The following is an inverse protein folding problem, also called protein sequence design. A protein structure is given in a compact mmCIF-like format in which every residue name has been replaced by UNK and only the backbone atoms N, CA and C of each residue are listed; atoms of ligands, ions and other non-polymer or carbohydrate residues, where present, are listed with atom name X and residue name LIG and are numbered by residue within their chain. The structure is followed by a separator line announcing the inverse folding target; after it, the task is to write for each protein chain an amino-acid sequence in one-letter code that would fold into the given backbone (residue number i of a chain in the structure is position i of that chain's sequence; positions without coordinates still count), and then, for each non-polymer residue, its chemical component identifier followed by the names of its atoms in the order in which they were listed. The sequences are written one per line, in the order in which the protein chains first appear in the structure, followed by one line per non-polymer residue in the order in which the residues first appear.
data_IF_142902762905
#
_entry.id   IF_142902762905
#
_cell.length_a   1.000
_cell.length_b   1.000
_cell.length_c   1.000
_cell.angle_alpha   90.00
_cell.angle_beta   90.00
_cell.angle_gamma   90.00
#
_symmetry.space_group_name_H-M   'P 1'
#
loop_
_entity.id
_entity.type
_entity.pdbx_description
1 polymer ?
#
# COMPACT_ATOMS: atom_id res chain seq x y z
N UNK A 1 -16.47 -30.94 -20.99
CA UNK A 1 -16.82 -29.35 -20.67
C UNK A 1 -16.50 -28.69 -21.75
N UNK A 2 -17.28 -27.78 -22.35
CA UNK A 2 -16.31 -26.52 -23.77
C UNK A 2 -15.55 -25.94 -22.82
N UNK A 3 -14.62 -25.90 -23.58
CA UNK A 3 -13.14 -24.91 -22.67
C UNK A 3 -13.82 -23.34 -22.58
N UNK A 4 -13.90 -22.95 -21.55
CA UNK A 4 -14.04 -21.40 -21.83
C UNK A 4 -12.99 -20.68 -22.37
N UNK A 5 -11.76 -21.15 -22.26
CA UNK A 5 -10.68 -20.40 -22.96
C UNK A 5 -11.17 -20.55 -24.52
N UNK A 6 -12.25 -21.29 -25.19
CA UNK A 6 -12.60 -21.58 -26.29
C UNK A 6 -13.53 -20.33 -26.96
N UNK A 7 -14.62 -19.65 -26.11
CA UNK A 7 -15.33 -18.63 -26.24
C UNK A 7 -14.96 -17.30 -25.49
N UNK A 8 -13.18 -16.98 -25.07
CA UNK A 8 -12.54 -16.22 -24.91
C UNK A 8 -12.37 -15.80 -26.47
N UNK A 9 -12.55 -14.66 -27.09
CA UNK A 9 -11.77 -14.05 -28.44
C UNK A 9 -10.31 -14.39 -28.21
N UNK A 10 -9.70 -14.49 -29.41
CA UNK A 10 -8.08 -14.42 -29.32
C UNK A 10 -7.18 -13.50 -29.09
N UNK A 11 -7.92 -12.19 -29.77
CA UNK A 11 -7.61 -10.48 -29.09
C UNK A 11 -7.54 -10.12 -27.73
N UNK A 12 -8.59 -10.77 -27.48
CA UNK A 12 -8.84 -10.21 -25.63
C UNK A 12 -7.57 -11.02 -24.87
N UNK A 13 -7.55 -12.57 -25.08
CA UNK A 13 -6.27 -13.14 -24.64
C UNK A 13 -5.12 -12.77 -25.21
N UNK A 14 -4.92 -12.10 -26.05
CA UNK A 14 -3.36 -11.55 -25.85
C UNK A 14 -3.10 -10.32 -25.54
N UNK A 15 -4.58 -9.42 -24.91
CA UNK A 15 -4.68 -7.96 -24.68
C UNK A 15 -4.57 -8.54 -23.12
N UNK A 16 -5.30 -9.46 -22.78
CA UNK A 16 -4.92 -9.52 -20.95
C UNK A 16 -2.93 -10.30 -20.63
N UNK A 17 -2.74 -11.15 -21.56
CA UNK A 17 -1.59 -11.47 -21.37
C UNK A 17 -0.84 -10.39 -21.77
N UNK A 18 -0.77 -9.09 -22.53
CA UNK A 18 0.50 -7.81 -22.46
C UNK A 18 0.19 -7.81 -21.31
N UNK A 19 -0.73 -7.27 -20.95
CA UNK A 19 -1.38 -6.34 -19.46
C UNK A 19 -0.72 -7.45 -18.38
N UNK A 20 -0.58 -8.72 -18.32
CA UNK A 20 -0.50 -9.54 -17.09
C UNK A 20 1.39 -9.25 -17.37
N UNK A 21 1.76 -9.39 -18.09
CA UNK A 21 3.19 -9.26 -18.12
C UNK A 21 3.94 -8.19 -18.11
N UNK A 22 3.00 -7.22 -18.32
CA UNK A 22 3.88 -6.06 -17.84
C UNK A 22 3.45 -5.06 -16.41
N UNK A 23 2.52 -5.85 -16.39
CA UNK A 23 2.15 -5.59 -13.92
C UNK A 23 3.17 -6.22 -13.61
N UNK A 24 3.23 -7.84 -13.71
CA UNK A 24 3.90 -8.43 -13.09
C UNK A 24 5.34 -8.71 -13.84
N UNK A 25 6.33 -7.67 -14.79
CA UNK A 25 7.44 -7.71 -14.79
C UNK A 25 8.50 -6.67 -13.81
N UNK A 26 9.61 -7.01 -14.17
CA UNK A 26 10.35 -6.49 -12.83
C UNK A 26 10.49 -5.09 -13.05
N UNK A 27 10.18 -4.40 -14.26
CA UNK A 27 10.11 -2.97 -14.53
C UNK A 27 9.39 -2.33 -13.63
N UNK A 28 8.36 -2.78 -13.38
CA UNK A 28 7.36 -2.10 -12.38
C UNK A 28 8.01 -2.02 -10.70
N UNK A 29 8.38 -3.16 -10.60
CA UNK A 29 9.21 -3.19 -9.10
C UNK A 29 10.03 -2.05 -8.93
N UNK A 30 11.09 -2.07 -10.22
CA UNK A 30 12.00 -1.02 -10.09
C UNK A 30 11.44 1.08 -10.42
N UNK A 31 9.81 0.67 -10.83
CA UNK A 31 9.51 2.08 -10.87
C UNK A 31 9.08 2.14 -9.86
N UNK A 32 8.42 1.75 -9.01
CA UNK A 32 7.85 1.52 -7.42
C UNK A 32 9.13 2.20 -6.87
N UNK A 33 10.05 1.52 -6.63
CA UNK A 33 11.07 1.61 -5.82
C UNK A 33 12.07 2.87 -5.95
N UNK A 34 12.20 3.67 -7.37
CA UNK A 34 12.33 4.41 -7.80
C UNK A 34 11.67 5.34 -7.14
N UNK A 35 10.35 5.59 -7.50
CA UNK A 35 8.91 6.37 -7.00
C UNK A 35 9.21 6.92 -5.74
N UNK A 36 9.20 5.59 -4.57
CA UNK A 36 9.17 5.76 -3.21
C UNK A 36 10.66 6.65 -2.93
N UNK A 37 11.31 6.26 -3.78
CA UNK A 37 13.37 6.43 -3.27
C UNK A 37 12.82 8.05 -3.27
N UNK A 38 12.27 8.73 -4.78
CA UNK A 38 11.84 10.27 -5.18
C UNK A 38 11.38 11.05 -4.23
N UNK A 39 10.66 10.19 -3.53
CA UNK A 39 9.28 10.96 -2.94
C UNK A 39 10.00 11.05 -1.30
N UNK A 40 10.71 9.79 -0.82
CA UNK A 40 11.60 9.68 0.91
C UNK A 40 12.76 11.03 0.16
N UNK A 41 13.41 11.11 -0.89
CA UNK A 41 14.77 12.07 -0.29
C UNK A 41 13.69 14.01 -0.70
N UNK A 42 12.65 13.76 -2.07
CA UNK A 42 12.25 15.33 -2.06
C UNK A 42 11.30 15.81 -1.04
N UNK A 43 10.63 14.80 -0.35
CA UNK A 43 10.01 14.98 1.62
C UNK A 43 10.79 15.17 2.77
N UNK A 44 11.73 14.45 2.02
CA UNK A 44 12.89 14.84 3.30
C UNK A 44 12.94 13.95 4.53
N UNK A 45 12.81 12.73 3.89
CA UNK A 45 12.67 11.69 4.88
C UNK A 45 10.87 11.64 6.03
N UNK A 46 9.72 12.05 5.03
CA UNK A 46 8.58 12.35 6.18
C UNK A 46 8.15 10.80 6.62
N UNK A 47 8.89 9.99 6.68
CA UNK A 47 8.55 8.66 7.30
C UNK A 47 9.09 8.26 8.93
N UNK A 48 10.21 9.28 8.44
CA UNK A 48 10.96 9.69 9.98
C UNK A 48 10.63 10.90 10.84
N UNK A 49 10.48 11.95 10.01
CA UNK A 49 10.82 13.48 10.35
C UNK A 49 8.77 13.42 11.21
N UNK A 50 7.52 13.03 10.11
CA UNK A 50 6.36 13.03 10.45
C UNK A 50 6.03 11.58 11.28
N UNK A 51 6.76 10.93 11.58
CA UNK A 51 6.83 9.68 12.94
C UNK A 51 6.07 10.07 13.99
N UNK A 52 6.61 11.00 14.89
CA UNK A 52 6.11 11.30 16.31
C UNK A 52 4.95 12.24 16.27
N UNK A 53 4.66 12.73 15.18
CA UNK A 53 3.49 13.86 14.81
C UNK A 53 1.97 12.25 14.32
N UNK A 54 2.46 11.09 14.08
CA UNK A 54 1.69 10.31 13.80
C UNK A 54 0.85 9.75 15.34
N UNK A 55 2.19 9.41 16.32
CA UNK A 55 1.52 8.83 17.78
C UNK A 55 1.04 10.01 18.03
N UNK A 56 1.56 11.08 18.35
CA UNK A 56 0.59 12.76 18.76
C UNK A 56 -1.01 12.34 18.20
N UNK A 57 -1.19 12.13 16.93
CA UNK A 57 -2.19 12.13 16.12
C UNK A 57 -3.32 10.74 16.98
N UNK A 58 -2.52 9.74 16.85
CA UNK A 58 -3.12 8.83 17.41
C UNK A 58 -3.62 8.63 18.83
N UNK A 59 -3.26 8.92 19.82
CA UNK A 59 -4.00 9.72 21.05
C UNK A 59 -4.77 10.84 21.11
N UNK A 60 -5.23 11.75 20.04
CA UNK A 60 -6.41 12.88 19.88
C UNK A 60 -7.43 12.34 20.34
N UNK A 61 -8.57 13.41 20.88
CA UNK A 61 -9.48 12.28 21.38
C UNK A 61 -10.19 12.81 20.15
N UNK A 62 -11.74 11.76 20.25
CA UNK A 62 -12.49 11.69 19.11
C UNK A 62 -13.24 13.19 18.54
N UNK A 63 -13.48 13.40 17.46
CA UNK A 63 -13.87 14.92 17.17
C UNK A 63 -15.76 14.47 17.73
N UNK A 64 -16.44 15.53 18.18
CA UNK A 64 -17.91 16.08 18.23
C UNK A 64 -18.27 16.08 16.73
N UNK A 65 -19.35 15.64 16.30
CA UNK A 65 -19.73 15.64 14.49
C UNK A 65 -21.37 16.72 14.92
N UNK A 66 -21.25 17.42 13.56
CA UNK A 66 -22.36 18.24 13.88
C UNK A 66 -23.71 17.88 14.65
N UNK A 67 -24.07 16.07 14.43
CA UNK A 67 -25.32 16.10 15.41
C UNK A 67 -24.82 15.84 16.47
N UNK A 68 -23.99 16.21 17.43
CA UNK A 68 -23.01 15.52 18.71
C UNK A 68 -23.35 14.48 19.13
N UNK A 69 -22.93 14.04 18.40
CA UNK A 69 -22.27 12.17 18.29
C UNK A 69 -21.03 12.68 18.11
N UNK A 70 -20.06 11.68 18.72
CA UNK A 70 -18.76 11.74 18.66
C UNK A 70 -18.22 10.36 17.58
N UNK A 71 -17.27 10.85 17.28
CA UNK A 71 -16.98 9.99 16.02
C UNK A 71 -16.02 9.18 16.24
N UNK A 72 -15.43 8.31 15.61
CA UNK A 72 -15.08 7.28 15.48
C UNK A 72 -13.29 8.40 16.14
N UNK A 73 -12.59 7.31 16.77
CA UNK A 73 -11.00 7.80 17.27
C UNK A 73 -10.09 7.70 16.33
N UNK A 74 -9.18 8.91 16.18
CA UNK A 74 -8.12 8.58 15.49
C UNK A 74 -7.39 6.89 15.75
N UNK A 75 -7.38 6.62 16.62
CA UNK A 75 -6.85 5.38 16.99
C UNK A 75 -7.78 4.28 15.99
N UNK A 76 -8.94 4.46 16.64
CA UNK A 76 -10.08 3.35 15.80
C UNK A 76 -9.79 3.63 14.34
N UNK A 77 -9.89 4.49 13.46
CA UNK A 77 -9.67 4.75 12.42
C UNK A 77 -8.71 4.16 11.28
N UNK A 78 -7.23 4.30 12.59
CA UNK A 78 -6.33 3.73 12.44
C UNK A 78 -6.30 1.92 12.16
N UNK A 79 -6.68 1.63 13.51
CA UNK A 79 -6.84 0.17 13.40
C UNK A 79 -7.63 -0.79 12.47
N UNK A 80 -9.12 0.27 12.38
CA UNK A 80 -9.76 -0.57 11.03
C UNK A 80 -8.83 -0.60 9.70
N UNK A 81 -8.41 0.98 9.83
CA UNK A 81 -7.29 0.52 8.40
C UNK A 81 -6.08 -0.09 8.33
N UNK A 82 -5.38 -0.06 9.53
CA UNK A 82 -4.15 -1.06 9.78
C UNK A 82 -5.05 -2.69 9.47
N UNK A 83 -6.09 -3.47 10.14
CA UNK A 83 -6.39 -4.62 10.10
C UNK A 83 -7.22 -4.73 8.60
N UNK A 84 -7.76 -3.91 8.22
CA UNK A 84 -8.04 -4.04 6.32
C UNK A 84 -6.26 -4.76 5.73
N UNK A 85 -5.31 -4.06 5.75
CA UNK A 85 -4.47 -4.17 5.23
C UNK A 85 -3.63 -5.69 5.83
N UNK A 86 -3.72 -5.96 6.87
CA UNK A 86 -3.06 -7.75 7.41
C UNK A 86 -4.16 -8.46 6.97
N UNK A 87 -3.76 -9.40 6.37
CA UNK A 87 -4.70 -10.46 6.13
C UNK A 87 -3.76 -11.69 5.81
N UNK A 88 -4.24 -12.98 6.00
CA UNK A 88 -3.55 -14.68 5.25
C UNK A 88 -2.71 -14.55 3.90
N UNK A 89 -2.99 -13.71 3.02
CA UNK A 89 -1.71 -13.04 1.67
C UNK A 89 -0.97 -12.68 2.44
N UNK A 90 -0.79 -11.95 3.19
CA UNK A 90 0.44 -11.46 3.81
C UNK A 90 1.10 -12.17 4.79
N UNK A 91 0.80 -12.99 5.01
CA UNK A 91 1.15 -14.07 6.11
C UNK A 91 2.31 -15.30 5.25
N UNK A 92 0.89 -15.56 4.00
CA UNK A 92 1.41 -16.83 3.13
C UNK A 92 2.47 -16.13 1.91
N UNK A 93 2.48 -14.52 1.64
CA UNK A 93 3.75 -14.15 1.22
C UNK A 93 4.91 -13.59 1.40
N UNK A 94 4.92 -13.88 3.21
CA UNK A 94 6.11 -13.93 3.95
C UNK A 94 6.67 -15.04 3.95
N UNK A 95 5.74 -15.86 4.09
CA UNK A 95 6.17 -17.53 4.42
C UNK A 95 7.07 -18.02 2.97
N UNK A 96 5.96 -17.92 2.12
CA UNK A 96 6.65 -17.94 0.58
C UNK A 96 8.26 -17.29 0.40
N UNK A 97 8.13 -15.73 0.42
CA UNK A 97 9.47 -15.26 0.36
C UNK A 97 10.69 -15.71 1.53
N UNK A 98 10.44 -15.92 2.51
CA UNK A 98 11.26 -16.47 3.49
C UNK A 98 12.09 -18.12 2.56
N UNK A 99 10.76 -18.90 2.78
CA UNK A 99 11.33 -20.42 1.96
C UNK A 99 12.17 -20.04 0.65
N UNK A 100 11.77 -19.17 -0.32
CA UNK A 100 12.32 -19.02 -1.55
C UNK A 100 13.77 -18.58 -1.56
N UNK A 101 13.40 -17.16 -0.73
CA UNK A 101 14.61 -15.92 -0.76
C UNK A 101 15.45 -16.53 0.25
N UNK A 102 15.22 -17.02 1.29
CA UNK A 102 15.92 -17.12 2.81
C UNK A 102 15.41 -16.10 4.00
N UNK A 103 16.30 -16.18 5.03
CA UNK A 103 15.91 -15.49 6.24
C UNK A 103 15.95 -13.86 5.88
N UNK A 104 16.85 -13.91 4.90
CA UNK A 104 17.32 -12.55 4.63
C UNK A 104 16.22 -11.15 3.21
N UNK A 105 15.29 -12.17 3.10
CA UNK A 105 14.01 -11.94 2.61
C UNK A 105 13.40 -10.82 3.30
N UNK A 106 13.22 -11.04 4.82
CA UNK A 106 12.54 -9.96 5.95
C UNK A 106 13.52 -8.17 6.37
N UNK A 107 14.83 -8.48 5.64
CA UNK A 107 15.64 -7.33 5.55
C UNK A 107 15.16 -6.69 4.38
N UNK A 108 14.94 -7.03 2.92
CA UNK A 108 14.58 -6.28 2.02
C UNK A 108 13.01 -6.01 2.12
N UNK A 109 12.00 -6.75 2.91
CA UNK A 109 10.90 -6.47 3.25
C UNK A 109 11.00 -5.11 3.96
N UNK A 110 11.45 -4.85 5.07
CA UNK A 110 11.32 -3.72 5.78
C UNK A 110 12.08 -2.64 4.93
N UNK A 111 12.91 -2.58 4.19
CA UNK A 111 14.00 -1.13 3.39
C UNK A 111 12.50 -1.13 2.12
N UNK A 112 12.09 -2.25 1.49
CA UNK A 112 11.13 -1.42 0.63
C UNK A 112 9.80 -1.10 1.73
N UNK A 113 9.12 -1.44 2.84
CA UNK A 113 8.41 -1.13 3.38
C UNK A 113 8.31 0.76 4.05
N UNK A 114 9.71 0.49 4.09
CA UNK A 114 10.46 2.14 4.41
C UNK A 114 10.26 2.73 3.75
N UNK A 115 10.71 2.50 2.25
CA UNK A 115 10.82 2.74 0.75
C UNK A 115 9.11 3.38 0.55
N UNK A 116 8.00 2.52 0.45
CA UNK A 116 7.06 2.54 0.20
C UNK A 116 5.91 3.25 1.06
N UNK A 117 6.48 3.82 2.38
CA UNK A 117 5.55 4.13 3.38
C UNK A 117 5.65 6.18 3.09
N UNK A 118 6.98 6.43 2.07
CA UNK A 118 6.67 7.53 1.36
C UNK A 118 5.80 8.09 0.60
N UNK A 119 5.53 7.07 -0.18
CA UNK A 119 4.32 6.96 -1.42
C UNK A 119 3.45 6.78 -0.94
N UNK A 120 3.13 6.27 0.28
CA UNK A 120 1.68 6.38 0.77
C UNK A 120 1.07 7.83 1.28
N UNK A 121 1.81 8.10 2.13
CA UNK A 121 2.01 9.07 2.22
C UNK A 121 1.61 10.20 1.64
N UNK A 122 2.39 10.26 0.71
CA UNK A 122 2.10 11.56 -0.50
C UNK A 122 0.45 11.30 -0.90
N UNK A 123 0.09 9.56 -1.38
CA UNK A 123 -1.02 9.12 -2.14
C UNK A 123 -1.72 9.75 -1.15
N UNK A 124 -2.03 9.78 0.32
CA UNK A 124 -3.13 9.67 1.20
C UNK A 124 -3.17 11.19 1.58
N UNK A 125 -2.06 12.20 1.29
CA UNK A 125 -2.41 13.95 1.13
C UNK A 125 -2.96 14.43 -0.07
N UNK A 126 -2.87 13.73 -1.49
CA UNK A 126 -3.10 14.02 -2.83
C UNK A 126 -4.99 13.62 -2.67
N UNK A 127 -5.19 12.44 -1.88
CA UNK A 127 -6.17 12.27 -1.90
C UNK A 127 -7.03 13.26 -0.89
N UNK A 128 -6.58 13.59 0.29
CA UNK A 128 -7.09 14.51 0.94
C UNK A 128 -7.35 16.19 0.14
N UNK A 129 -6.42 16.48 -0.52
CA UNK A 129 -6.21 17.66 -1.23
C UNK A 129 -7.40 17.66 -2.15
N UNK A 130 -7.60 16.89 -2.83
CA UNK A 130 -8.11 16.65 -3.87
C UNK A 130 -9.49 16.03 -3.53
N UNK A 131 -9.91 15.62 -2.45
CA UNK A 131 -11.26 15.48 -2.31
C UNK A 131 -12.21 16.44 -2.26
N UNK A 132 -13.12 16.42 -3.34
CA UNK A 132 -14.27 17.36 -3.69
C UNK A 132 -15.24 17.38 -2.18
N UNK A 133 -15.15 18.42 -2.19
CA UNK A 133 -16.30 18.67 -0.57
C UNK A 133 -17.93 18.35 -1.17
#
# INVERSE_FOLDING_TARGET
MKDFDSLIPGWFKEFVHVGTDLIWSQYLIGLLLTAGFFFTISSKFVQLRMLPEMFRALVERPETLEDGKKGISPFQAFAISAGSRVGTGNIAGVATAIVLGGPGAVFWMWVIAFIGAASAFIEATLAQVYKVH
#
